data_IF_899480973782
#
_entry.id   IF_899480973782
#
_cell.length_a   1.000
_cell.length_b   1.000
_cell.length_c   1.000
_cell.angle_alpha   90.00
_cell.angle_beta   90.00
_cell.angle_gamma   90.00
#
_symmetry.space_group_name_H-M   'P 1'
#
loop_
_entity.id
_entity.type
_entity.pdbx_description
1 polymer ?
#
# COMPACT_ATOMS: atom_id res chain seq x y z
N UNK A 1 19.51 -21.53 -1.80
CA UNK A 1 20.12 -20.84 -0.11
C UNK A 1 19.47 -21.70 0.87
N UNK A 2 20.69 -21.86 1.61
CA UNK A 2 20.21 -22.39 3.20
C UNK A 2 19.68 -20.90 3.99
N UNK A 3 19.16 -21.33 5.12
CA UNK A 3 18.78 -20.93 6.21
C UNK A 3 20.01 -20.05 6.31
N UNK A 4 20.18 -18.78 6.53
CA UNK A 4 21.38 -17.94 7.12
C UNK A 4 21.86 -17.91 8.28
N UNK A 5 22.99 -18.46 8.61
CA UNK A 5 23.51 -18.06 10.59
C UNK A 5 22.99 -16.73 10.97
N UNK A 6 23.19 -16.96 12.17
CA UNK A 6 22.93 -15.67 12.91
C UNK A 6 23.38 -14.08 13.11
N UNK A 7 24.45 -14.47 12.90
CA UNK A 7 25.25 -13.73 12.38
C UNK A 7 24.96 -12.89 11.23
N UNK A 8 24.64 -13.62 10.03
CA UNK A 8 24.70 -13.60 8.52
C UNK A 8 23.00 -12.49 8.91
N UNK A 9 21.91 -12.71 9.48
CA UNK A 9 20.73 -12.06 9.64
C UNK A 9 21.01 -10.84 10.12
N UNK A 10 21.68 -10.95 11.36
CA UNK A 10 22.33 -9.74 12.21
C UNK A 10 23.01 -8.51 11.66
N UNK A 11 24.08 -8.68 10.48
CA UNK A 11 24.80 -8.27 9.34
C UNK A 11 23.73 -7.25 8.35
N UNK A 12 22.95 -8.11 7.99
CA UNK A 12 21.63 -7.70 6.99
C UNK A 12 20.81 -6.84 7.66
N UNK A 13 20.36 -7.37 8.86
CA UNK A 13 19.75 -6.46 9.74
C UNK A 13 20.48 -4.98 9.90
N UNK A 14 21.81 -4.79 10.15
CA UNK A 14 21.91 -3.58 10.53
C UNK A 14 22.66 -3.02 8.92
N UNK A 15 22.65 -4.15 7.84
CA UNK A 15 22.83 -3.48 6.51
C UNK A 15 21.16 -2.59 6.53
N UNK A 16 20.34 -3.22 6.65
CA UNK A 16 18.90 -2.37 6.16
C UNK A 16 18.94 -1.28 7.08
N UNK A 17 19.13 -1.52 8.20
CA UNK A 17 18.68 -0.27 8.95
C UNK A 17 19.64 1.10 8.55
N UNK A 18 21.00 0.81 7.94
CA UNK A 18 21.83 1.68 7.29
C UNK A 18 21.46 2.49 5.98
N UNK A 19 20.97 1.01 5.26
CA UNK A 19 20.22 1.71 3.92
C UNK A 19 19.01 2.43 4.44
N UNK A 20 18.49 2.44 5.35
CA UNK A 20 16.55 3.05 5.90
C UNK A 20 17.13 4.22 7.09
N UNK A 21 18.43 4.42 7.34
CA UNK A 21 18.90 5.86 8.14
C UNK A 21 19.62 6.88 6.88
N UNK A 22 20.67 6.46 5.54
CA UNK A 22 20.21 7.56 4.67
C UNK A 22 19.27 7.59 3.90
N UNK A 23 18.29 7.01 3.79
CA UNK A 23 17.33 7.22 2.58
C UNK A 23 16.52 8.24 3.39
N UNK A 24 16.26 7.89 5.24
CA UNK A 24 15.50 8.77 5.40
C UNK A 24 16.59 10.27 5.64
N UNK A 25 17.72 10.34 6.22
CA UNK A 25 18.33 11.62 6.01
C UNK A 25 18.61 12.01 4.99
N UNK A 26 17.93 11.79 3.61
CA UNK A 26 18.41 12.19 2.14
C UNK A 26 17.67 13.55 2.12
N UNK A 27 17.73 13.85 0.97
CA UNK A 27 17.02 15.44 0.93
C UNK A 27 15.48 14.89 0.24
N UNK A 28 15.49 14.23 -0.83
CA UNK A 28 14.30 13.54 -1.53
C UNK A 28 12.79 12.82 -0.79
N UNK A 29 13.45 12.33 0.65
CA UNK A 29 12.70 11.55 1.85
C UNK A 29 11.35 12.76 1.97
N UNK A 30 11.43 13.79 2.37
CA UNK A 30 10.01 14.31 2.42
C UNK A 30 9.23 14.48 1.10
N UNK A 31 9.93 14.88 0.63
CA UNK A 31 9.36 14.71 -1.28
C UNK A 31 8.23 13.73 -1.73
N UNK A 32 8.90 12.50 -1.57
CA UNK A 32 9.04 11.24 -1.32
C UNK A 32 7.61 11.26 -0.88
N UNK A 33 7.97 11.09 0.32
CA UNK A 33 6.61 11.01 1.17
C UNK A 33 5.09 10.95 1.72
N UNK A 34 5.69 12.97 0.77
CA UNK A 34 4.54 13.68 0.49
C UNK A 34 3.75 13.19 -0.61
N UNK A 35 4.34 13.22 -1.73
CA UNK A 35 4.09 12.12 -3.28
C UNK A 35 2.96 10.56 -2.75
N UNK A 36 3.68 10.00 -1.70
CA UNK A 36 3.32 8.93 -1.50
C UNK A 36 2.05 8.91 -0.69
N UNK A 37 1.86 9.98 0.29
CA UNK A 37 0.44 10.54 0.44
C UNK A 37 -0.96 10.13 -0.22
N UNK A 38 -0.53 11.74 -1.53
CA UNK A 38 -1.17 12.20 -2.87
C UNK A 38 -1.67 10.94 -3.36
N UNK A 39 -0.62 10.01 -3.42
CA UNK A 39 -0.70 8.80 -3.97
C UNK A 39 -2.09 7.86 -3.15
N UNK A 40 -1.51 8.04 -2.24
CA UNK A 40 -3.05 6.97 -1.17
C UNK A 40 -3.80 7.77 -1.21
N UNK A 41 -4.11 9.15 -1.79
CA UNK A 41 -5.56 9.72 -1.87
C UNK A 41 -6.10 9.40 -3.04
N UNK A 42 -5.75 9.27 -4.10
CA UNK A 42 -5.84 8.94 -5.64
C UNK A 42 -5.56 10.48 -5.88
N UNK A 43 -4.34 11.47 -5.14
CA UNK A 43 -4.57 12.59 -6.47
C UNK A 43 -3.29 12.86 -6.78
N UNK A 44 -2.62 11.88 -7.48
CA UNK A 44 -1.16 11.54 -7.58
C UNK A 44 -1.39 10.05 -7.98
N UNK A 45 -0.75 10.36 -9.44
CA UNK A 45 0.02 8.84 -10.07
C UNK A 45 1.02 8.08 -9.64
N UNK A 46 1.46 7.08 -9.25
CA UNK A 46 2.85 6.62 -8.88
C UNK A 46 3.78 7.34 -9.73
N UNK A 47 4.50 8.19 -8.78
CA UNK A 47 6.13 8.32 -9.64
C UNK A 47 6.40 7.25 -9.11
N UNK A 48 6.70 6.37 -10.77
CA UNK A 48 7.41 5.15 -10.66
C UNK A 48 9.00 5.66 -9.84
N UNK A 49 9.49 5.21 -8.92
CA UNK A 49 10.46 5.58 -8.22
C UNK A 49 11.06 4.06 -9.54
N UNK A 50 11.77 4.76 -10.48
CA UNK A 50 12.48 4.08 -11.28
C UNK A 50 13.59 3.40 -10.57
N UNK A 51 13.50 2.53 -9.72
CA UNK A 51 14.87 1.77 -8.32
C UNK A 51 15.11 0.60 -9.33
N UNK A 52 16.37 1.22 -9.84
CA UNK A 52 17.93 0.54 -10.22
C UNK A 52 18.33 -0.28 -9.32
N UNK A 53 18.51 0.22 -8.28
CA UNK A 53 19.22 -0.83 -7.19
C UNK A 53 18.27 -1.14 -6.15
N UNK A 54 18.28 -2.20 -5.13
CA UNK A 54 17.87 -2.52 -4.22
C UNK A 54 18.05 -1.57 -2.67
N UNK A 55 17.08 -0.57 -2.43
CA UNK A 55 17.07 0.69 -1.90
C UNK A 55 15.71 0.49 -0.72
N UNK A 56 15.55 0.96 0.49
CA UNK A 56 14.38 1.22 0.73
C UNK A 56 13.63 1.92 -0.23
N UNK A 57 12.18 2.29 0.29
CA UNK A 57 10.91 2.93 -0.46
C UNK A 57 10.24 3.52 0.20
N UNK A 58 10.03 4.55 -0.30
CA UNK A 58 8.52 5.17 0.15
C UNK A 58 7.53 4.56 0.94
N UNK A 59 7.25 3.44 -0.12
CA UNK A 59 5.92 2.45 0.64
C UNK A 59 6.70 1.21 1.68
N UNK A 60 7.64 0.95 1.91
CA UNK A 60 8.69 0.36 2.55
C UNK A 60 8.86 1.27 4.09
N UNK A 61 8.86 2.70 3.72
CA UNK A 61 8.66 3.34 5.39
C UNK A 61 7.78 3.96 5.27
N UNK A 62 6.82 3.86 4.26
CA UNK A 62 5.12 3.57 4.67
C UNK A 62 4.61 2.68 5.90
N UNK A 63 5.09 1.14 5.62
CA UNK A 63 4.50 0.26 6.69
C UNK A 63 5.29 0.43 8.20
N UNK A 64 6.27 0.82 8.11
CA UNK A 64 7.06 1.62 9.18
C UNK A 64 6.03 2.36 10.27
N UNK A 65 5.61 3.58 9.46
CA UNK A 65 4.74 4.74 10.01
C UNK A 65 3.55 3.62 10.23
N UNK A 66 2.56 3.10 9.54
CA UNK A 66 1.69 1.80 10.00
C UNK A 66 1.85 1.02 11.10
N UNK A 67 2.75 0.50 11.42
CA UNK A 67 3.01 -0.28 12.39
C UNK A 67 3.12 0.48 13.85
N UNK A 68 2.81 2.01 13.68
CA UNK A 68 2.56 2.95 14.94
C UNK A 68 1.11 2.97 15.10
N UNK A 69 0.26 3.16 14.01
CA UNK A 69 -1.10 2.64 14.60
C UNK A 69 -1.52 1.93 15.55
N UNK A 70 -0.47 0.80 15.63
CA UNK A 70 -1.09 -0.45 16.83
C UNK A 70 -0.94 0.50 18.16
N UNK A 71 0.18 1.57 18.00
CA UNK A 71 -0.01 2.77 19.61
C UNK A 71 -0.53 3.78 19.90
N UNK A 72 -1.20 4.47 18.71
CA UNK A 72 -2.13 5.34 18.25
C UNK A 72 -3.78 4.25 18.44
N UNK A 73 -4.12 3.03 18.20
CA UNK A 73 -5.28 2.59 18.11
C UNK A 73 -5.64 1.49 18.57
N UNK A 74 -4.97 1.05 19.63
CA UNK A 74 -4.70 -0.57 20.43
C UNK A 74 -6.26 -1.05 20.44
N UNK A 75 -6.92 -0.05 20.96
CA UNK A 75 -8.48 -0.82 20.93
C UNK A 75 -8.85 -1.28 19.70
N UNK A 76 -8.39 -1.29 18.05
CA UNK A 76 -8.72 -1.90 17.23
C UNK A 76 -8.30 -3.16 17.03
N UNK A 77 -7.51 -3.52 17.66
CA UNK A 77 -6.16 -4.85 18.04
C UNK A 77 -6.51 -5.79 19.13
N UNK A 78 -7.47 -5.41 20.23
CA UNK A 78 -8.10 -6.36 21.19
C UNK A 78 -8.24 -7.47 20.66
N UNK A 79 -7.40 -8.62 21.64
CA UNK A 79 -7.55 -9.88 21.05
C UNK A 79 -6.35 -10.56 20.20
N UNK A 80 -5.24 -9.79 19.92
CA UNK A 80 -4.41 -9.45 19.06
C UNK A 80 -2.85 -9.48 19.38
N UNK A 81 -2.17 -9.86 19.22
CA UNK A 81 -0.25 -9.73 19.59
C UNK A 81 -0.01 -8.93 19.28
N UNK A 82 0.07 -7.55 19.88
CA UNK A 82 0.36 -6.37 19.05
C UNK A 82 2.32 -6.60 18.91
N UNK A 83 2.85 -7.28 20.04
CA UNK A 83 4.37 -7.41 20.06
C UNK A 83 4.60 -8.84 18.66
N UNK A 84 3.99 -9.25 18.62
CA UNK A 84 4.02 -10.10 17.44
C UNK A 84 3.60 -9.48 16.03
N UNK A 85 2.60 -8.78 15.80
CA UNK A 85 2.23 -7.90 14.66
C UNK A 85 3.53 -6.97 14.29
N UNK A 86 4.06 -6.63 15.25
CA UNK A 86 4.86 -5.21 15.09
C UNK A 86 6.30 -6.57 14.17
N UNK A 87 6.65 -7.28 14.67
CA UNK A 87 7.62 -8.08 14.59
C UNK A 87 7.48 -8.56 12.93
N UNK A 88 5.98 -9.18 12.95
CA UNK A 88 6.39 -9.44 11.49
C UNK A 88 5.80 -8.22 10.33
N UNK A 89 5.81 -6.85 10.87
CA UNK A 89 5.48 -5.69 10.04
C UNK A 89 6.85 -5.46 9.89
N UNK A 90 8.00 -5.81 10.87
CA UNK A 90 9.60 -5.30 10.88
C UNK A 90 10.18 -6.22 10.04
N UNK A 91 10.09 -7.57 9.63
CA UNK A 91 10.56 -8.63 9.49
C UNK A 91 10.01 -8.42 7.51
N UNK A 92 9.16 -7.80 7.76
CA UNK A 92 8.70 -7.74 6.37
C UNK A 92 9.28 -6.51 5.32
N UNK A 93 9.52 -5.70 6.31
CA UNK A 93 10.28 -4.37 6.12
C UNK A 93 11.87 -4.73 5.76
N UNK A 94 12.53 -5.55 6.40
CA UNK A 94 14.13 -6.01 6.47
C UNK A 94 14.24 -6.76 5.20
N UNK A 95 13.15 -7.86 4.79
CA UNK A 95 12.87 -8.66 3.99
C UNK A 95 12.88 -8.33 2.62
N UNK A 96 12.33 -7.11 2.96
CA UNK A 96 11.90 -6.26 1.78
C UNK A 96 13.34 -5.36 1.05
N UNK A 97 14.21 -5.08 1.73
CA UNK A 97 15.38 -4.69 2.06
C UNK A 97 16.39 -5.60 1.33
N UNK A 98 16.18 -6.48 1.76
CA UNK A 98 17.52 -7.90 2.11
C UNK A 98 16.23 -9.16 1.74
N UNK A 99 16.66 -9.48 0.75
CA UNK A 99 15.67 -10.67 0.23
C UNK A 99 16.27 -11.66 0.70
N UNK A 100 17.38 -12.09 0.96
CA UNK A 100 17.81 -13.01 1.47
C UNK A 100 17.43 -13.73 3.23
N UNK A 101 16.98 -12.90 3.92
CA UNK A 101 16.31 -12.97 4.99
C UNK A 101 14.75 -13.56 4.51
N UNK A 102 14.16 -13.67 3.87
CA UNK A 102 12.95 -14.39 3.49
C UNK A 102 13.02 -15.80 3.77
N UNK A 103 14.48 -16.65 3.76
CA UNK A 103 14.03 -17.89 3.97
C UNK A 103 14.01 -17.97 5.53
N UNK A 104 15.02 -17.18 6.26
CA UNK A 104 14.70 -17.49 7.66
C UNK A 104 13.09 -17.17 7.94
N UNK A 105 13.24 -15.82 7.86
CA UNK A 105 11.62 -15.13 8.65
C UNK A 105 10.25 -16.09 7.42
N UNK A 106 10.31 -17.08 7.11
CA UNK A 106 9.19 -17.58 6.10
C UNK A 106 9.00 -18.87 6.91
N UNK A 107 10.64 -19.56 7.43
CA UNK A 107 11.02 -20.78 8.48
C UNK A 107 10.30 -19.98 9.67
N UNK A 108 10.06 -19.31 10.48
CA UNK A 108 9.74 -18.96 11.72
C UNK A 108 8.09 -18.44 11.87
N UNK A 109 7.76 -18.48 10.28
CA UNK A 109 6.13 -17.96 10.45
C UNK A 109 5.45 -19.20 10.72
N UNK A 110 4.82 -18.78 12.47
CA UNK A 110 3.66 -19.80 13.07
C UNK A 110 2.89 -20.25 12.40
N UNK A 111 2.60 -21.83 12.49
CA UNK A 111 1.26 -22.26 12.06
C UNK A 111 -0.11 -21.90 12.46
N UNK A 112 -0.99 -21.66 11.47
CA UNK A 112 -2.53 -21.05 11.99
C UNK A 112 -2.46 -19.50 12.45
N UNK A 113 -1.51 -19.20 13.06
CA UNK A 113 -1.73 -17.67 13.86
C UNK A 113 -1.37 -16.66 12.65
N UNK A 114 -2.65 -15.94 13.02
CA UNK A 114 -3.01 -14.66 12.08
C UNK A 114 -2.03 -13.03 12.46
N UNK A 115 -1.64 -13.50 13.25
CA UNK A 115 -0.49 -12.51 13.93
C UNK A 115 1.15 -12.88 13.16
N UNK A 116 0.94 -13.77 12.93
CA UNK A 116 2.35 -14.49 11.90
C UNK A 116 2.41 -14.50 10.77
N UNK A 117 2.73 -13.70 10.03
CA UNK A 117 3.09 -12.85 8.88
C UNK A 117 4.24 -12.13 8.05
N UNK A 118 4.44 -12.35 6.52
CA UNK A 118 4.99 -11.13 6.32
C UNK A 118 4.37 -10.59 5.24
N UNK A 119 4.54 -8.98 4.56
CA UNK A 119 3.46 -8.44 3.91
C UNK A 119 4.27 -7.81 3.43
N UNK A 120 4.90 -7.77 1.64
CA UNK A 120 6.08 -7.67 0.91
C UNK A 120 5.25 -6.88 -0.63
N UNK A 121 6.21 -5.60 -0.90
CA UNK A 121 5.95 -4.94 -2.45
C UNK A 121 6.48 -5.67 -3.13
N UNK A 122 5.66 -6.08 -4.27
CA UNK A 122 6.17 -6.99 -5.75
C UNK A 122 5.97 -6.02 -6.56
N UNK A 123 6.33 -6.14 -7.56
CA UNK A 123 6.67 -5.40 -9.02
C UNK A 123 6.54 -6.69 -9.96
N UNK A 124 5.44 -6.41 -10.86
CA UNK A 124 5.86 -7.09 -12.20
C UNK A 124 5.74 -6.32 -13.19
N UNK A 125 6.21 -7.08 -14.77
CA UNK A 125 6.20 -6.64 -16.00
C UNK A 125 5.02 -7.72 -16.73
N UNK A 126 4.77 -6.82 -17.63
CA UNK A 126 4.11 -7.54 -18.79
C UNK A 126 3.71 -6.57 -20.34
N UNK A 127 3.52 -7.07 -20.71
CA UNK A 127 3.44 -6.65 -22.36
C UNK A 127 2.60 -5.23 -22.49
N UNK A 128 2.80 -4.78 -22.72
CA UNK A 128 2.38 -2.98 -22.74
C UNK A 128 1.16 -2.99 -24.20
N UNK A 129 0.01 -2.46 -24.52
CA UNK A 129 -0.87 -2.02 -25.46
C UNK A 129 -0.22 -1.83 -26.65
N UNK A 130 0.58 -0.47 -26.28
CA UNK A 130 1.15 0.61 -26.96
C UNK A 130 2.68 -0.07 -27.99
N UNK A 131 3.00 -0.88 -27.77
CA UNK A 131 4.23 -1.68 -28.72
C UNK A 131 4.82 -3.12 -27.82
N UNK A 132 5.02 -3.96 -28.74
CA UNK A 132 5.29 -5.43 -28.30
C UNK A 132 6.74 -5.09 -27.47
N UNK A 133 7.75 -3.69 -27.60
CA UNK A 133 8.55 -3.81 -27.38
C UNK A 133 8.40 -2.82 -25.51
N UNK A 134 7.42 -2.25 -25.39
CA UNK A 134 7.04 -1.55 -23.92
C UNK A 134 7.00 -2.64 -22.99
N UNK A 135 7.34 -2.23 -22.29
CA UNK A 135 6.81 -3.83 -20.69
C UNK A 135 6.00 -2.87 -19.88
N UNK A 136 4.99 -2.73 -19.36
CA UNK A 136 4.11 -2.12 -18.69
C UNK A 136 4.62 -2.80 -17.17
N UNK A 137 4.45 -1.99 -16.22
CA UNK A 137 5.09 -2.52 -14.53
C UNK A 137 3.76 -1.92 -14.45
N UNK A 138 3.61 -3.16 -12.79
CA UNK A 138 2.58 -2.96 -12.01
C UNK A 138 2.63 -3.59 -10.96
N UNK A 139 2.47 -2.69 -9.54
CA UNK A 139 2.94 -3.04 -8.12
C UNK A 139 1.69 -3.60 -7.38
N UNK A 140 1.78 -4.72 -7.12
CA UNK A 140 1.22 -5.60 -6.05
C UNK A 140 1.71 -5.80 -4.33
N UNK A 141 0.80 -6.27 -3.59
CA UNK A 141 1.64 -6.84 -2.36
C UNK A 141 1.18 -8.16 -2.05
N UNK A 142 2.14 -8.77 -1.78
CA UNK A 142 2.20 -10.45 -1.51
C UNK A 142 2.32 -10.81 0.09
N UNK A 143 0.79 -11.30 0.55
CA UNK A 143 1.11 -11.66 2.20
C UNK A 143 1.27 -13.26 2.13
N UNK A 144 2.28 -13.46 3.14
CA UNK A 144 2.81 -14.69 3.66
C UNK A 144 2.48 -14.85 4.95
N UNK A 145 1.64 -16.25 5.00
CA UNK A 145 1.40 -17.01 6.22
C UNK A 145 1.42 -18.52 6.15
N UNK A 146 1.56 -19.05 7.37
CA UNK A 146 1.70 -20.87 7.57
C UNK A 146 0.30 -20.96 7.42
N UNK A 147 -0.42 -21.62 7.03
CA UNK A 147 -1.58 -22.25 7.40
C UNK A 147 -1.57 -23.53 7.22
N UNK A 148 -2.57 -24.74 7.96
CA UNK A 148 -2.26 -26.12 7.58
C UNK A 148 -0.74 -26.79 7.63
N UNK A 149 0.21 -26.23 7.92
CA UNK A 149 1.55 -26.31 7.91
C UNK A 149 2.42 -26.26 6.49
N UNK A 150 1.40 -25.73 4.97
CA UNK A 150 1.79 -25.32 4.04
C UNK A 150 1.94 -23.63 3.91
N UNK A 151 2.72 -23.15 3.05
CA UNK A 151 3.03 -21.56 3.27
C UNK A 151 1.85 -21.09 1.88
N UNK A 152 1.19 -20.43 2.59
CA UNK A 152 0.12 -19.58 1.74
C UNK A 152 0.63 -18.37 1.61
N UNK A 153 0.25 -18.39 0.18
CA UNK A 153 0.95 -16.42 -0.43
C UNK A 153 -0.46 -16.16 -1.40
N UNK A 154 -0.78 -15.29 -0.75
CA UNK A 154 -1.56 -14.27 -1.39
C UNK A 154 -1.36 -12.84 -1.82
N UNK A 155 -1.84 -12.68 -3.14
CA UNK A 155 -1.24 -11.43 -3.90
C UNK A 155 -2.84 -10.80 -3.76
N UNK A 156 -2.53 -9.42 -3.07
CA UNK A 156 -3.26 -8.38 -3.06
C UNK A 156 -3.08 -7.54 -4.45
N UNK A 157 -3.68 -7.55 -4.99
CA UNK A 157 -3.97 -7.26 -6.32
C UNK A 157 -5.42 -6.57 -6.56
N UNK A 158 -5.51 -5.25 -6.28
CA UNK A 158 -6.77 -4.35 -6.24
C UNK A 158 -7.49 -4.41 -7.94
N UNK A 159 -6.62 -4.30 -8.89
CA UNK A 159 -6.82 -3.43 -10.13
C UNK A 159 -6.99 -5.47 -10.73
N UNK A 160 -6.57 -5.97 -10.81
CA UNK A 160 -6.66 -7.92 -11.19
C UNK A 160 -5.97 -8.25 -12.57
N UNK A 161 -5.03 -7.65 -12.47
CA UNK A 161 -4.25 -7.41 -13.73
C UNK A 161 -4.26 -8.78 -14.12
N UNK A 162 -4.35 -9.78 -13.52
CA UNK A 162 -3.78 -11.49 -14.22
C UNK A 162 -5.25 -11.74 -14.82
N UNK A 163 -6.37 -11.11 -14.06
CA UNK A 163 -7.56 -11.45 -15.04
C UNK A 163 -7.95 -10.83 -16.16
N UNK A 164 -7.55 -9.42 -15.65
CA UNK A 164 -8.19 -8.14 -16.77
C UNK A 164 -6.85 -8.35 -17.79
N UNK A 165 -5.59 -9.00 -17.68
CA UNK A 165 -4.59 -9.19 -18.45
C UNK A 165 -4.10 -10.31 -18.76
N UNK A 166 -4.79 -11.85 -18.51
CA UNK A 166 -3.94 -12.79 -18.70
C UNK A 166 -3.46 -13.57 -19.36
N UNK A 167 -2.19 -13.83 -18.85
CA UNK A 167 -1.31 -14.64 -19.74
C UNK A 167 -1.71 -15.98 -20.21
N UNK A 168 -0.61 -16.72 -20.77
CA UNK A 168 -1.12 -18.13 -21.83
C UNK A 168 -1.38 -19.13 -20.99
N UNK A 169 -0.78 -19.00 -19.46
CA UNK A 169 -1.28 -20.24 -18.20
C UNK A 169 -2.48 -19.61 -17.77
N UNK A 170 -2.82 -18.47 -17.22
CA UNK A 170 -4.14 -17.68 -16.84
C UNK A 170 -5.05 -18.14 -17.31
N UNK A 171 -5.07 -17.83 -19.17
CA UNK A 171 -6.20 -18.42 -19.97
C UNK A 171 -6.62 -19.76 -20.27
N UNK A 172 -5.47 -21.06 -20.01
CA UNK A 172 -5.49 -22.03 -20.14
C UNK A 172 -6.14 -22.79 -18.65
N UNK A 173 -6.33 -22.02 -17.54
CA UNK A 173 -6.85 -22.53 -16.39
C UNK A 173 -7.95 -21.27 -16.23
N UNK A 174 -8.29 -20.96 -17.11
CA UNK A 174 -9.52 -19.75 -17.41
C UNK A 174 -9.76 -18.86 -16.01
N UNK A 175 -8.82 -18.24 -15.53
CA UNK A 175 -8.15 -17.45 -14.67
C UNK A 175 -9.29 -16.39 -14.63
N UNK A 176 -9.28 -15.85 -15.46
CA UNK A 176 -10.29 -14.68 -16.31
C UNK A 176 -11.77 -14.72 -15.92
N UNK A 177 -12.07 -15.68 -15.78
CA UNK A 177 -13.58 -16.12 -16.23
C UNK A 177 -14.28 -16.12 -14.52
N UNK A 178 -13.20 -16.25 -13.73
CA UNK A 178 -13.41 -16.53 -12.20
C UNK A 178 -13.58 -15.05 -11.63
N UNK A 179 -13.16 -14.13 -12.16
CA UNK A 179 -13.08 -12.48 -12.07
C UNK A 179 -14.57 -11.86 -12.36
N UNK A 180 -15.30 -12.18 -11.28
CA UNK A 180 -16.43 -11.32 -11.37
C UNK A 180 -17.31 -10.38 -12.30
N UNK A 181 -18.06 -10.78 -13.07
CA UNK A 181 -18.81 -9.23 -14.55
C UNK A 181 -20.16 -9.09 -14.06
N UNK A 182 -20.67 -8.36 -12.81
CA UNK A 182 -22.12 -7.81 -12.20
C UNK A 182 -21.53 -6.74 -11.81
N UNK A 183 -22.15 -5.09 -12.12
CA UNK A 183 -21.88 -4.06 -11.92
C UNK A 183 -21.70 -4.10 -10.31
N UNK A 184 -22.47 -4.47 -9.50
CA UNK A 184 -22.43 -4.42 -7.68
C UNK A 184 -20.72 -5.01 -6.88
N UNK A 185 -20.84 -6.55 -7.89
CA UNK A 185 -19.53 -7.82 -7.72
C UNK A 185 -18.17 -6.62 -8.28
N UNK A 186 -18.52 -6.03 -9.36
CA UNK A 186 -17.41 -5.20 -9.99
C UNK A 186 -16.77 -4.55 -8.96
N UNK A 187 -17.26 -3.56 -7.47
CA UNK A 187 -16.84 -2.77 -6.78
C UNK A 187 -15.25 -3.80 -5.67
N UNK A 188 -15.73 -5.05 -5.88
CA UNK A 188 -14.99 -6.18 -5.17
C UNK A 188 -14.14 -7.25 -6.06
N UNK A 189 -12.43 -7.06 -5.32
CA UNK A 189 -11.91 -8.18 -5.84
C UNK A 189 -11.13 -9.50 -5.30
N UNK A 190 -11.54 -10.79 -5.58
CA UNK A 190 -11.21 -11.75 -4.58
C UNK A 190 -9.48 -12.16 -4.69
N UNK A 191 -9.20 -12.20 -3.57
CA UNK A 191 -7.82 -12.73 -3.52
C UNK A 191 -7.62 -13.71 -4.18
N UNK A 192 -6.21 -13.73 -4.76
CA UNK A 192 -5.81 -14.80 -5.66
C UNK A 192 -4.71 -15.53 -4.76
N UNK A 193 -4.42 -16.64 -4.74
CA UNK A 193 -3.92 -17.20 -3.51
C UNK A 193 -3.20 -18.37 -3.81
N UNK A 194 -2.04 -19.17 -3.31
CA UNK A 194 -1.50 -19.66 -3.55
C UNK A 194 -1.13 -20.60 -2.50
N UNK A 195 -0.83 -21.85 -2.46
CA UNK A 195 -0.94 -22.72 -1.21
C UNK A 195 0.86 -23.65 -1.93
N UNK A 196 1.59 -23.35 -1.52
CA UNK A 196 3.03 -24.45 -1.59
C UNK A 196 4.00 -24.61 -0.39
N UNK A 197 5.16 -25.14 -0.63
CA UNK A 197 5.91 -26.13 0.27
C UNK A 197 7.54 -25.43 -0.32
N UNK A 198 7.68 -25.07 -1.41
CA UNK A 198 8.72 -24.92 -2.15
C UNK A 198 9.70 -23.06 -1.56
N UNK A 199 10.38 -23.31 -0.35
CA UNK A 199 10.56 -21.91 0.11
C UNK A 199 10.90 -21.65 -0.83
N UNK A 200 12.37 -22.21 -1.42
CA UNK A 200 13.70 -21.36 -1.95
C UNK A 200 13.04 -20.50 -3.76
N UNK A 201 12.03 -21.20 -4.13
CA UNK A 201 11.31 -21.16 -5.23
C UNK A 201 10.35 -19.13 -4.79
N UNK A 202 9.76 -19.23 -3.36
CA UNK A 202 9.04 -18.20 -3.57
C UNK A 202 10.06 -16.57 -2.42
N UNK A 203 11.19 -17.27 -2.35
CA UNK A 203 12.04 -16.03 -2.02
C UNK A 203 12.60 -15.89 -3.41
N UNK A 204 12.60 -16.68 -4.46
CA UNK A 204 13.36 -16.16 -5.47
C UNK A 204 12.50 -15.27 -6.31
N UNK A 205 10.83 -15.67 -6.04
CA UNK A 205 9.95 -14.66 -6.47
C UNK A 205 9.83 -13.59 -5.69
N UNK A 206 10.10 -13.57 -4.69
CA UNK A 206 10.16 -12.19 -3.75
C UNK A 206 11.18 -11.37 -4.58
N UNK A 207 12.22 -12.11 -4.13
CA UNK A 207 13.58 -11.24 -4.97
C UNK A 207 13.45 -10.87 -6.60
N UNK A 208 12.65 -11.38 -7.14
CA UNK A 208 12.60 -10.67 -8.71
C UNK A 208 12.02 -9.68 -8.46
N UNK A 209 10.61 -9.86 -7.52
CA UNK A 209 9.59 -8.95 -7.50
C UNK A 209 9.88 -7.95 -6.49
N UNK A 210 10.84 -7.77 -6.04
CA UNK A 210 11.67 -6.32 -5.35
C UNK A 210 13.09 -5.77 -5.91
N UNK A 211 13.09 -6.53 -7.70
CA UNK A 211 13.60 -5.75 -8.44
C UNK A 211 15.07 -6.08 -7.80
N UNK A 212 15.77 -7.27 -7.03
CA UNK A 212 16.58 -7.47 -6.53
C UNK A 212 17.65 -8.32 -7.87
N UNK A 213 17.87 -8.05 -8.87
CA UNK A 213 18.32 -8.84 -10.29
C UNK A 213 19.73 -9.04 -10.11
N UNK A 214 20.12 -10.01 -9.93
CA UNK A 214 21.28 -10.87 -10.40
C UNK A 214 22.51 -9.95 -11.57
N UNK A 215 23.43 -10.10 -11.72
CA UNK A 215 23.80 -9.80 -12.82
C UNK A 215 23.29 -10.28 -13.89
N UNK A 216 22.97 -11.35 -14.26
CA UNK A 216 22.40 -11.88 -15.69
C UNK A 216 21.66 -11.34 -15.67
N UNK A 217 20.45 -11.04 -14.75
CA UNK A 217 19.15 -10.33 -14.59
C UNK A 217 19.32 -9.40 -15.33
N UNK A 218 20.53 -8.37 -14.65
CA UNK A 218 20.74 -6.89 -15.17
C UNK A 218 20.87 -7.19 -16.77
N UNK A 219 22.59 -7.55 -17.04
CA UNK A 219 22.20 -7.98 -18.59
C UNK A 219 21.31 -8.28 -19.51
N UNK A 220 20.87 -8.87 -19.50
CA UNK A 220 19.50 -9.64 -20.06
C UNK A 220 18.33 -9.28 -19.17
N UNK A 221 18.02 -7.91 -18.95
CA UNK A 221 16.66 -7.81 -18.59
C UNK A 221 15.67 -8.25 -19.23
N UNK A 222 15.24 -9.58 -18.67
CA UNK A 222 14.27 -10.76 -18.62
C UNK A 222 14.17 -10.69 -20.67
N UNK A 223 14.66 -11.40 -21.59
CA UNK A 223 14.40 -11.04 -22.73
C UNK A 223 13.29 -11.07 -23.42
N UNK A 224 13.14 -9.77 -23.84
CA UNK A 224 11.70 -8.98 -24.27
C UNK A 224 10.61 -9.57 -24.66
N UNK A 225 10.24 -11.03 -24.21
CA UNK A 225 9.14 -12.01 -24.34
C UNK A 225 9.29 -12.97 -23.35
N UNK A 226 10.05 -13.24 -22.93
CA UNK A 226 9.95 -14.45 -22.49
C UNK A 226 9.27 -15.04 -20.76
N UNK A 227 9.07 -13.68 -19.85
CA UNK A 227 8.47 -14.08 -18.89
C UNK A 227 7.57 -12.69 -18.37
N UNK A 228 7.00 -12.25 -19.11
CA UNK A 228 5.82 -11.29 -18.66
C UNK A 228 5.13 -12.23 -17.29
N UNK A 229 4.59 -11.65 -15.97
CA UNK A 229 4.09 -12.19 -15.29
C UNK A 229 4.77 -13.08 -14.75
N UNK A 230 6.34 -13.28 -14.54
CA UNK A 230 7.22 -14.07 -13.99
C UNK A 230 6.47 -14.52 -12.58
N UNK A 231 6.09 -13.59 -11.77
CA UNK A 231 5.98 -13.67 -10.01
C UNK A 231 5.12 -14.90 -10.46
N UNK A 232 3.48 -14.33 -11.15
CA UNK A 232 2.66 -15.51 -10.81
C UNK A 232 2.55 -17.11 -11.68
N UNK A 233 3.57 -16.83 -12.52
CA UNK A 233 4.47 -18.00 -13.61
C UNK A 233 4.87 -18.51 -12.79
N UNK A 234 5.62 -18.12 -12.12
CA UNK A 234 6.61 -18.69 -11.12
C UNK A 234 5.86 -19.35 -9.68
N UNK A 235 4.77 -19.17 -9.34
CA UNK A 235 4.12 -19.21 -8.17
C UNK A 235 3.24 -20.26 -8.21
N UNK A 236 2.42 -20.35 -9.90
CA UNK A 236 1.52 -21.38 -10.06
C UNK A 236 2.61 -22.60 -10.67
N UNK A 237 3.85 -22.76 -10.49
CA UNK A 237 4.61 -23.46 -11.12
C UNK A 237 4.64 -24.29 -9.86
N UNK A 238 5.08 -23.88 -8.71
CA UNK A 238 5.35 -24.45 -7.57
C UNK A 238 4.34 -24.57 -6.75
N UNK A 239 2.92 -24.15 -6.64
CA UNK A 239 1.59 -23.98 -5.98
C UNK A 239 1.36 -26.03 -6.05
N UNK A 240 0.92 -26.10 -5.22
CA UNK A 240 0.03 -27.72 -5.15
C UNK A 240 -1.29 -27.48 -5.02
N UNK A 241 -2.41 -26.00 -4.58
CA UNK A 241 -3.11 -25.78 -4.90
C UNK A 241 -2.78 -24.02 -5.15
N UNK A 242 -4.00 -23.61 -6.28
CA UNK A 242 -4.00 -22.15 -6.51
C UNK A 242 -5.26 -21.62 -6.50
N UNK A 243 -5.99 -20.52 -6.54
CA UNK A 243 -7.27 -20.15 -6.67
C UNK A 243 -7.92 -18.63 -6.04
N UNK A 244 -8.74 -18.41 -6.91
CA UNK A 244 -9.51 -16.81 -5.76
C UNK A 244 -10.10 -17.82 -4.21
N UNK A 245 -9.96 -16.93 -3.42
CA UNK A 245 -10.59 -17.16 -2.40
C UNK A 245 -11.97 -16.31 -2.23
N UNK A 246 -12.74 -16.49 -1.04
CA UNK A 246 -13.92 -16.16 -0.65
C UNK A 246 -13.27 -14.96 0.25
N UNK A 247 -12.02 -14.14 0.38
CA UNK A 247 -11.51 -13.37 0.58
C UNK A 247 -11.83 -11.49 -0.14
N UNK A 248 -12.35 -10.75 0.16
CA UNK A 248 -12.72 -9.83 -1.61
C UNK A 248 -12.41 -8.37 -0.83
N UNK A 249 -11.31 -7.84 -1.27
CA UNK A 249 -10.84 -6.72 -1.54
C UNK A 249 -11.45 -5.47 -2.19
N UNK A 250 -11.42 -4.25 -1.91
CA UNK A 250 -12.14 -3.11 -2.53
C UNK A 250 -11.35 -2.81 -4.18
N UNK A 251 -12.05 -2.77 -5.03
CA UNK A 251 -11.31 -2.49 -6.30
C UNK A 251 -10.41 -1.31 -6.28
N UNK A 252 -9.73 -0.88 -7.44
CA UNK A 252 -9.29 0.38 -7.70
C UNK A 252 -9.61 0.58 -9.12
N UNK A 253 -9.61 1.66 -9.28
CA UNK A 253 -10.47 2.37 -10.41
C UNK A 253 -9.25 3.15 -11.34
N UNK A 254 -8.26 3.80 -10.45
CA UNK A 254 -7.00 4.87 -10.52
C UNK A 254 -5.86 3.70 -10.70
N UNK A 255 -5.88 3.37 -12.11
CA UNK A 255 -4.78 1.89 -12.16
C UNK A 255 -3.03 2.62 -11.73
N UNK A 256 -2.89 3.89 -11.74
CA UNK A 256 -1.58 4.23 -11.81
C UNK A 256 -0.88 4.79 -10.45
N UNK A 257 -1.39 4.37 -9.39
CA UNK A 257 -1.46 4.85 -7.84
C UNK A 257 -1.29 3.21 -7.18
N UNK A 258 -0.81 2.06 -8.20
CA UNK A 258 -1.20 0.96 -7.03
C UNK A 258 -0.58 -0.05 -6.43
N UNK A 259 0.77 0.68 -6.37
CA UNK A 259 1.90 0.09 -5.11
C UNK A 259 1.43 0.24 -3.69
N UNK A 260 0.82 1.74 -3.24
CA UNK A 260 0.74 2.49 -1.57
C UNK A 260 -0.64 1.77 -1.78
N UNK A 261 -1.38 1.89 -2.41
CA UNK A 261 -2.61 1.55 -2.39
C UNK A 261 -3.02 -0.51 -2.17
N UNK A 262 -2.12 -0.80 -2.84
CA UNK A 262 -2.24 -2.39 -2.84
C UNK A 262 -1.38 -2.60 -1.28
N UNK A 263 -0.70 -1.99 -0.94
CA UNK A 263 0.43 -1.78 0.20
C UNK A 263 -0.87 -1.40 1.62
N UNK A 264 -1.50 -0.37 1.60
CA UNK A 264 -2.29 -0.35 2.46
C UNK A 264 -3.84 -0.91 2.92
N UNK A 265 -4.08 -1.08 1.83
CA UNK A 265 -5.23 -2.43 1.63
C UNK A 265 -4.76 -3.74 2.42
N UNK A 266 -3.50 -4.02 1.49
CA UNK A 266 -2.68 -5.48 2.32
C UNK A 266 -2.51 -5.03 3.75
N UNK A 267 -2.23 -4.33 4.75
CA UNK A 267 -1.84 -3.92 5.83
C UNK A 267 -3.71 -4.05 6.42
N UNK A 268 -4.36 -3.38 6.04
CA UNK A 268 -5.79 -3.13 6.43
C UNK A 268 -6.59 -4.93 6.49
N UNK A 269 -6.03 -5.57 6.00
CA UNK A 269 -6.34 -6.67 5.42
C UNK A 269 -5.85 -8.10 6.57
N UNK A 270 -4.80 -8.01 6.87
CA UNK A 270 -3.68 -8.81 6.99
C UNK A 270 -4.01 -8.35 8.97
N UNK A 271 -4.68 -7.36 9.35
CA UNK A 271 -4.65 -6.48 10.91
C UNK A 271 -6.19 -6.46 11.12
N UNK A 272 -7.10 -5.96 10.50
CA UNK A 272 -8.40 -5.14 10.56
C UNK A 272 -9.28 -7.18 11.39
N UNK A 273 -10.62 -6.97 11.33
CA UNK A 273 -11.22 -7.70 11.64
C UNK A 273 -11.73 -8.55 10.46
N UNK A 274 -11.96 -9.72 10.09
CA UNK A 274 -12.80 -10.51 8.76
C UNK A 274 -14.29 -10.31 9.80
N UNK A 275 -15.06 -9.29 8.37
CA UNK A 275 -16.60 -9.52 8.45
C UNK A 275 -17.01 -10.68 7.64
N UNK A 276 -17.82 -11.43 7.82
CA UNK A 276 -18.72 -12.17 6.25
C UNK A 276 -19.78 -11.25 5.82
N UNK A 277 -19.83 -11.44 4.36
CA UNK A 277 -20.78 -10.64 3.69
C UNK A 277 -21.83 -11.39 2.69
N UNK A 278 -22.82 -11.66 1.75
CA UNK A 278 -23.17 -12.28 1.13
C UNK A 278 -23.34 -11.49 -0.31
N UNK A 279 -22.86 -12.30 -1.33
CA UNK A 279 -23.41 -11.80 -2.35
C UNK A 279 -23.62 -12.81 -3.22
N UNK A 280 -24.57 -12.35 -4.42
CA UNK A 280 -25.46 -13.35 -4.73
C UNK A 280 -25.70 -14.53 -4.03
N UNK A 281 -25.66 -15.08 -2.89
CA UNK A 281 -26.32 -15.68 -2.34
C UNK A 281 -24.97 -16.66 -1.74
N UNK A 282 -24.20 -16.03 -2.70
CA UNK A 282 -22.81 -16.36 -1.84
C UNK A 282 -22.19 -15.80 -0.89
N UNK A 283 -21.32 -16.88 0.11
CA UNK A 283 -20.75 -15.98 1.24
C UNK A 283 -19.43 -15.66 1.14
N UNK A 284 -18.70 -14.51 1.50
CA UNK A 284 -17.50 -13.60 1.52
C UNK A 284 -16.95 -12.82 2.31
N UNK A 285 -16.12 -12.80 2.65
CA UNK A 285 -15.05 -12.17 3.70
C UNK A 285 -14.49 -10.73 3.21
N UNK A 286 -15.17 -9.75 3.71
CA UNK A 286 -14.28 -8.77 4.07
C UNK A 286 -13.29 -7.84 5.08
N UNK A 287 -12.31 -7.84 5.14
CA UNK A 287 -11.85 -6.68 6.58
C UNK A 287 -11.59 -5.60 6.62
N UNK A 288 -12.04 -5.24 7.59
CA UNK A 288 -12.27 -4.15 8.32
C UNK A 288 -12.15 -3.56 9.21
N UNK A 289 -11.47 -2.44 10.10
CA UNK A 289 -10.99 -1.92 11.74
C UNK A 289 -12.43 -2.19 12.47
N UNK A 290 -12.36 -2.84 13.67
CA UNK A 290 -13.95 -2.54 14.45
C UNK A 290 -14.90 -0.67 14.11
N UNK A 291 -13.98 0.03 14.68
CA UNK A 291 -14.28 1.32 14.55
C UNK A 291 -13.26 2.41 13.93
N UNK A 292 -12.29 2.41 13.34
CA UNK A 292 -11.33 3.24 12.45
C UNK A 292 -11.67 3.31 11.15
N UNK A 293 -12.61 4.01 10.94
CA UNK A 293 -12.80 4.38 9.10
C UNK A 293 -12.06 4.53 8.43
N UNK A 294 -11.87 4.50 7.32
CA UNK A 294 -11.17 4.78 6.27
C UNK A 294 -10.50 6.07 6.56
N UNK A 295 -11.61 7.51 6.38
CA UNK A 295 -11.32 8.79 6.38
C UNK A 295 -10.06 8.74 8.35
N UNK A 296 -10.32 8.52 9.11
CA UNK A 296 -9.84 8.52 10.67
C UNK A 296 -8.31 8.03 10.77
N UNK A 297 -8.17 6.84 9.72
CA UNK A 297 -7.07 5.91 9.30
C UNK A 297 -5.87 7.05 8.69
N UNK A 298 -6.78 7.39 7.67
CA UNK A 298 -5.96 8.42 7.15
C UNK A 298 -5.34 9.53 7.49
N UNK A 299 -6.61 10.57 8.71
CA UNK A 299 -5.74 11.49 9.31
C UNK A 299 -5.02 10.79 10.02
N UNK A 300 -5.09 9.86 10.91
CA UNK A 300 -3.87 9.09 12.03
C UNK A 300 -2.63 9.16 11.32
N UNK A 301 -2.67 8.39 10.21
CA UNK A 301 -1.29 8.17 9.05
C UNK A 301 -0.99 9.36 8.76
N UNK A 302 -1.23 10.88 8.61
CA UNK A 302 -1.00 11.62 8.45
C UNK A 302 -0.15 12.47 9.62
N UNK A 303 -0.76 12.50 10.57
CA UNK A 303 -0.57 13.37 11.59
C UNK A 303 1.07 12.63 12.55
N UNK A 304 1.05 11.07 12.01
CA UNK A 304 2.13 9.84 12.43
C UNK A 304 2.96 10.81 11.28
N UNK A 305 2.59 11.08 10.23
CA UNK A 305 3.72 10.86 8.80
C UNK A 305 4.28 12.44 9.31
N UNK A 306 3.45 13.49 9.74
CA UNK A 306 3.89 15.10 9.83
C UNK A 306 4.63 14.84 11.28
N UNK A 307 4.78 14.29 12.08
CA UNK A 307 5.37 13.86 13.21
C UNK A 307 6.75 13.82 13.28
N UNK A 308 6.77 12.94 12.19
CA UNK A 308 8.19 12.04 11.53
C UNK A 308 8.76 12.67 11.02
N UNK A 309 8.22 13.69 9.83
CA UNK A 309 8.93 14.65 9.12
C UNK A 309 9.52 15.93 9.94
N UNK A 310 8.74 16.14 11.18
CA UNK A 310 9.09 17.38 12.20
C UNK A 310 10.46 16.86 12.74
N UNK A 311 10.09 15.44 13.15
CA UNK A 311 11.50 14.75 13.72
C UNK A 311 12.63 14.98 13.18
N UNK A 312 12.76 14.96 11.88
CA UNK A 312 13.52 14.97 10.45
C UNK A 312 14.47 16.33 10.70
N UNK A 313 13.26 17.01 11.20
CA UNK A 313 13.95 18.71 10.71
C UNK A 313 13.01 19.30 9.60
N UNK A 314 12.12 18.87 9.02
CA UNK A 314 11.50 19.35 7.90
C UNK A 314 10.10 20.55 8.71
N UNK A 315 10.28 21.29 8.31
CA UNK A 315 9.41 22.51 9.24
C UNK A 315 7.71 22.81 8.84
N UNK A 316 7.18 24.18 8.93
CA UNK A 316 6.03 24.52 8.66
C UNK A 316 5.52 24.28 7.66
N UNK A 317 6.62 24.50 6.21
CA UNK A 317 5.92 24.50 4.53
C UNK A 317 5.68 23.12 4.47
N UNK A 318 6.11 21.89 4.62
CA UNK A 318 6.13 20.50 4.77
C UNK A 318 4.44 20.27 5.43
N UNK A 319 4.66 20.91 6.58
CA UNK A 319 3.11 20.59 7.44
C UNK A 319 2.16 20.95 7.14
N UNK A 320 1.90 22.01 6.28
CA UNK A 320 0.97 23.37 5.63
C UNK A 320 0.71 22.07 4.52
N UNK A 321 1.84 22.12 3.74
CA UNK A 321 1.63 21.03 2.22
C UNK A 321 0.77 20.11 2.87
N UNK A 322 0.87 19.42 3.66
CA UNK A 322 0.28 17.83 3.86
C UNK A 322 -0.97 18.06 4.53
N UNK A 323 -1.18 19.31 5.66
CA UNK A 323 -2.44 19.24 6.16
C UNK A 323 -3.38 20.35 4.80
N UNK A 324 -3.09 20.91 3.84
CA UNK A 324 -4.16 21.50 2.77
C UNK A 324 -4.26 20.76 1.82
N UNK A 325 -3.54 19.60 1.15
CA UNK A 325 -3.62 18.42 0.50
C UNK A 325 -4.54 17.36 1.24
N UNK A 326 -4.72 17.25 2.71
CA UNK A 326 -5.34 16.16 2.98
C UNK A 326 -6.97 17.07 3.42
N UNK A 327 -7.12 18.48 3.05
CA UNK A 327 -8.76 18.81 3.64
C UNK A 327 -8.99 19.33 1.82
N UNK A 328 -8.24 18.31 1.02
CA UNK A 328 -8.45 18.98 -0.41
C UNK A 328 -9.05 17.28 -0.44
N UNK A 329 -8.90 16.34 -0.08
CA UNK A 329 -8.75 14.90 -0.20
C UNK A 329 -10.37 15.00 0.73
N UNK A 330 -10.65 15.25 1.82
CA UNK A 330 -11.32 15.28 2.74
C UNK A 330 -12.69 15.98 2.32
N UNK A 331 -13.01 16.80 1.30
CA UNK A 331 -13.63 17.51 0.61
C UNK A 331 -13.95 16.86 -0.45
N UNK A 332 -13.08 16.07 -1.29
CA UNK A 332 -13.24 15.23 -2.78
C UNK A 332 -13.78 14.44 -2.17
N UNK A 333 -13.55 13.95 -0.79
CA UNK A 333 -14.51 12.49 -0.55
C UNK A 333 -16.13 12.65 0.39
N UNK A 334 -16.08 13.75 0.36
CA UNK A 334 -17.53 14.36 1.29
C UNK A 334 -18.02 14.40 -0.13
N UNK A 335 -17.86 15.35 -1.27
CA UNK A 335 -18.38 15.40 -2.35
C UNK A 335 -18.98 13.69 -3.13
N UNK A 336 -17.96 13.34 -2.83
CA UNK A 336 -18.26 11.89 -3.38
C UNK A 336 -19.18 11.11 -2.65
N UNK A 337 -18.99 11.10 -1.37
CA UNK A 337 -19.74 9.90 -0.84
C UNK A 337 -21.47 10.50 -0.92
N UNK A 338 -21.96 11.67 -1.16
CA UNK A 338 -23.05 11.90 -1.25
C UNK A 338 -23.75 11.35 -2.54
N UNK A 339 -22.70 11.17 -3.64
CA UNK A 339 -23.00 10.73 -5.03
C UNK A 339 -23.88 8.99 -5.14
N UNK A 340 -24.32 8.81 -6.22
CA UNK A 340 -24.77 7.41 -6.38
C UNK A 340 -23.87 6.53 -6.88
N UNK A 341 -23.60 5.34 -6.95
CA UNK A 341 -22.50 3.96 -7.44
C UNK A 341 -22.00 4.51 -8.29
N UNK A 342 -22.54 5.06 -9.72
CA UNK A 342 -21.92 5.31 -10.81
C UNK A 342 -21.32 6.27 -10.82
N UNK A 343 -21.64 7.16 -10.80
CA UNK A 343 -21.25 8.40 -10.25
C UNK A 343 -19.99 8.69 -9.37
N UNK A 344 -20.01 7.83 -8.05
CA UNK A 344 -18.91 7.33 -6.90
C UNK A 344 -17.23 6.98 -7.92
N UNK A 345 -18.06 5.99 -8.70
CA UNK A 345 -16.86 5.68 -9.82
C UNK A 345 -16.47 6.47 -10.94
N UNK A 346 -17.04 7.00 -11.40
CA UNK A 346 -16.94 7.89 -12.30
C UNK A 346 -15.91 9.24 -11.62
N UNK A 347 -16.42 10.03 -10.70
CA UNK A 347 -15.92 10.57 -9.83
C UNK A 347 -14.71 10.18 -9.58
N UNK A 348 -14.21 9.21 -8.99
CA UNK A 348 -12.75 8.88 -9.01
C UNK A 348 -12.22 9.00 -9.63
N UNK A 349 -12.46 8.31 -11.15
CA UNK A 349 -11.88 8.24 -12.27
C UNK A 349 -11.71 9.47 -12.82
N UNK A 350 -12.26 10.38 -12.74
CA UNK A 350 -12.03 11.83 -13.24
C UNK A 350 -11.36 12.79 -12.17
N UNK A 351 -11.31 12.51 -10.87
CA UNK A 351 -10.71 13.17 -9.69
C UNK A 351 -9.61 12.32 -9.92
N UNK A 352 -8.88 11.19 -9.94
CA UNK A 352 -7.80 10.29 -10.24
C UNK A 352 -7.23 11.07 -11.78
N UNK A 353 -7.71 11.82 -12.81
CA UNK A 353 -7.65 11.84 -14.14
C UNK A 353 -7.11 13.43 -13.72
N UNK A 354 -8.21 14.47 -13.30
CA UNK A 354 -7.61 15.93 -13.34
C UNK A 354 -6.45 16.04 -12.59
N UNK A 355 -6.30 15.37 -11.02
CA UNK A 355 -5.37 15.55 -10.13
C UNK A 355 -3.89 15.12 -10.30
N UNK A 356 -3.89 14.02 -11.78
CA UNK A 356 -2.93 13.43 -12.06
C UNK A 356 -1.58 14.40 -12.27
N UNK A 357 -1.42 16.00 -12.68
CA UNK A 357 -0.51 16.22 -12.92
C UNK A 357 -0.03 17.81 -12.38
N UNK A 358 -1.48 18.20 -12.02
CA UNK A 358 -1.72 19.88 -12.32
C UNK A 358 -1.74 20.70 -10.79
N UNK A 359 -1.88 20.28 -9.85
CA UNK A 359 -1.97 20.99 -8.54
C UNK A 359 -1.19 20.97 -7.48
N UNK A 360 0.25 20.00 -7.53
CA UNK A 360 0.65 20.11 -6.10
C UNK A 360 2.32 19.67 -6.28
N UNK A 361 2.37 20.95 -6.09
CA UNK A 361 4.36 21.30 -5.69
C UNK A 361 4.62 20.84 -4.65
N UNK A 362 4.87 20.15 -4.59
CA UNK A 362 5.55 19.37 -3.41
C UNK A 362 6.89 20.44 -3.30
N UNK A 363 6.70 20.79 -1.52
CA UNK A 363 7.78 21.90 -1.42
C UNK A 363 8.66 21.31 -0.85
N UNK A 364 10.07 22.14 -1.57
CA UNK A 364 11.65 21.98 -1.50
C UNK A 364 11.81 22.63 -0.24
N UNK A 365 11.52 22.17 1.02
CA UNK A 365 12.05 22.71 2.02
C UNK A 365 13.33 22.25 2.75
N UNK A 366 14.47 22.75 2.97
CA UNK A 366 15.58 23.39 3.27
C UNK A 366 15.52 22.61 4.79
N UNK A 367 16.15 21.22 5.72
CA UNK A 367 15.86 20.69 7.04
C UNK A 367 16.64 21.87 7.44
N UNK A 368 16.24 22.05 8.81
CA UNK A 368 16.75 22.97 9.86
C UNK A 368 17.62 22.70 10.65
N UNK A 369 18.06 21.66 10.87
CA UNK A 369 18.98 20.81 11.02
C UNK A 369 18.42 19.00 11.21
N UNK A 370 19.40 18.58 11.32
CA UNK A 370 19.77 16.70 11.23
C UNK A 370 19.72 16.29 12.84
N UNK A 371 19.33 15.86 13.83
CA UNK A 371 20.00 15.41 14.90
C UNK A 371 20.53 13.95 13.96
N UNK A 372 22.17 13.92 14.29
CA UNK A 372 22.23 12.95 14.11
C UNK A 372 22.60 12.05 14.53
N UNK A 373 22.62 12.40 16.08
CA UNK A 373 22.29 10.86 17.14
C UNK A 373 20.73 10.15 16.98
N UNK A 374 19.86 10.38 15.76
CA UNK A 374 18.92 9.54 15.56
C UNK A 374 19.17 8.48 14.33
N UNK A 375 18.48 7.19 15.36
CA UNK A 375 18.36 6.29 14.58
C UNK A 375 17.31 5.67 14.53
N UNK A 376 17.03 5.06 13.28
CA UNK A 376 15.97 4.67 12.32
C UNK A 376 15.38 3.35 12.42
N UNK A 377 15.66 2.70 13.27
CA UNK A 377 15.59 1.11 14.04
C UNK A 377 14.31 1.51 14.39
N UNK A 378 13.20 0.19 14.34
CA UNK A 378 11.94 0.01 14.95
C UNK A 378 12.37 -1.51 15.95
N UNK A 379 13.81 -1.68 15.90
CA UNK A 379 14.37 -3.29 16.50
C UNK A 379 14.34 -2.30 18.04
N UNK A 380 13.70 -3.45 18.99
CA UNK A 380 14.49 -3.15 20.24
C UNK A 380 15.26 -2.42 20.38
N UNK A 381 15.13 -1.08 21.07
CA UNK A 381 16.95 -0.55 21.69
C UNK A 381 17.65 -1.55 22.39
N UNK A 382 18.30 -2.53 21.73
CA UNK A 382 19.98 -2.94 22.51
C UNK A 382 19.92 -1.85 23.42
N UNK A 383 19.90 -2.47 24.98
CA UNK A 383 20.25 -1.53 26.60
C UNK A 383 22.11 -1.05 25.84
N UNK A 384 22.60 -1.44 24.90
CA UNK A 384 24.08 -0.63 24.24
C UNK A 384 23.97 0.40 23.54
N UNK A 385 22.66 1.14 22.71
CA UNK A 385 22.43 2.12 21.53
C UNK A 385 21.47 3.01 22.41
N UNK A 386 22.40 4.10 23.24
CA UNK A 386 22.19 5.45 23.58
C UNK A 386 21.22 5.81 22.70
N UNK A 387 20.91 5.72 21.28
CA UNK A 387 20.88 6.48 20.36
C UNK A 387 19.19 6.55 19.66
N UNK A 388 18.66 7.71 20.15
CA UNK A 388 16.66 8.19 20.46
C UNK A 388 16.61 7.12 18.97
N UNK A 389 15.41 6.39 19.04
CA UNK A 389 15.24 6.41 17.57
C UNK A 389 13.90 6.72 17.38
N UNK A 390 13.43 7.56 15.74
CA UNK A 390 12.44 8.32 15.36
C UNK A 390 11.27 7.64 15.25
N UNK A 391 11.32 6.14 15.03
CA UNK A 391 10.66 5.18 14.51
C UNK A 391 9.76 4.83 16.18
N UNK A 392 10.10 5.35 17.45
CA UNK A 392 9.58 5.20 18.20
C UNK A 392 8.88 6.41 18.89
N UNK A 393 7.67 6.37 18.97
CA UNK A 393 6.84 7.73 19.46
C UNK A 393 6.93 7.81 20.60
N UNK A 394 7.65 8.99 21.64
CA UNK A 394 7.65 9.23 22.73
C UNK A 394 6.29 9.09 22.89
N UNK A 395 5.80 8.59 24.90
CA UNK A 395 4.75 8.83 25.38
C UNK A 395 3.67 10.16 24.96
N UNK A 396 4.51 11.07 24.93
CA UNK A 396 3.76 12.68 24.47
C UNK A 396 3.40 12.61 23.30
N UNK A 397 4.47 12.05 22.31
CA UNK A 397 3.94 12.05 20.63
C UNK A 397 2.85 11.23 20.57
N UNK A 398 3.08 10.25 20.95
CA UNK A 398 1.74 9.31 21.37
C UNK A 398 0.59 9.82 21.27
N UNK A 399 0.34 10.74 22.69
CA UNK A 399 -0.67 11.29 23.17
C UNK A 399 -0.70 12.76 22.32
N UNK A 400 -0.08 13.29 21.58
CA UNK A 400 -0.27 14.49 20.90
C UNK A 400 -1.05 14.31 19.58
N UNK A 401 -0.66 13.15 19.17
CA UNK A 401 -1.19 12.22 18.16
C UNK A 401 -2.76 12.17 18.15
N UNK A 402 -3.11 11.05 18.99
CA UNK A 402 -4.19 11.22 19.81
C UNK A 402 -5.17 12.10 20.13
N UNK A 403 -4.67 13.16 20.57
CA UNK A 403 -5.40 14.54 20.95
C UNK A 403 -5.89 14.85 19.60
N UNK A 404 -4.85 15.20 18.26
CA UNK A 404 -5.22 15.84 17.09
C UNK A 404 -5.93 14.74 16.40
N UNK A 405 -6.15 13.79 16.44
CA UNK A 405 -7.05 12.39 16.01
C UNK A 405 -8.36 12.61 16.46
N UNK A 406 -9.05 12.78 17.51
CA UNK A 406 -10.24 13.20 18.20
C UNK A 406 -10.64 14.28 18.01
N UNK A 407 -9.79 16.22 18.17
CA UNK A 407 -9.81 17.37 17.96
C UNK A 407 -10.42 17.58 16.72
N UNK A 408 -10.80 17.01 15.74
CA UNK A 408 -10.69 16.93 13.94
C UNK A 408 -12.28 16.72 13.98
N UNK A 409 -12.82 15.72 15.22
CA UNK A 409 -13.99 15.47 15.22
C UNK A 409 -15.13 16.70 15.96
N UNK A 410 -14.50 18.00 16.86
CA UNK A 410 -14.97 18.78 17.06
C UNK A 410 -14.90 20.04 16.44
N UNK A 411 -14.05 19.95 15.47
CA UNK A 411 -14.15 20.99 14.14
C UNK A 411 -14.46 20.70 13.40
N UNK A 412 -15.37 19.31 12.74
CA UNK A 412 -16.02 18.55 11.51
C UNK A 412 -17.53 19.28 11.82
N UNK A 413 -17.96 19.65 13.32
CA UNK A 413 -19.38 19.47 13.18
C UNK A 413 -19.62 21.43 13.11
N UNK A 414 -18.36 22.02 13.75
CA UNK A 414 -18.61 23.30 13.38
C UNK A 414 -18.62 24.01 11.82
N UNK A 415 -17.93 22.91 10.66
CA UNK A 415 -17.64 23.06 9.12
C UNK A 415 -18.79 23.21 9.28
N UNK A 416 -19.52 21.73 9.36
CA UNK A 416 -21.28 21.90 8.72
C UNK A 416 -22.25 22.49 8.83
N UNK A 417 -22.34 23.22 10.13
CA UNK A 417 -22.84 24.47 10.40
C UNK A 417 -22.55 25.62 9.24
N UNK A 418 -21.14 25.58 9.17
CA UNK A 418 -20.86 27.03 8.10
C UNK A 418 -21.61 26.68 6.33
N UNK A 419 -21.46 25.84 6.10
CA UNK A 419 -21.24 25.20 4.43
C UNK A 419 -22.90 25.23 3.97
N UNK A 420 -24.00 26.27 4.67
CA UNK A 420 -25.07 26.75 4.04
C UNK A 420 -24.70 27.41 2.75
N UNK A 421 -23.73 27.73 2.38
CA UNK A 421 -23.49 29.20 1.51
C UNK A 421 -22.17 28.75 0.80
N UNK A 422 -22.50 27.92 -0.14
CA UNK A 422 -21.69 27.82 -1.50
C UNK A 422 -22.38 26.80 -2.44
N UNK A 423 -22.23 27.72 -4.06
CA UNK A 423 -23.06 27.07 -4.77
C UNK A 423 -22.83 26.22 -5.23
N UNK A 424 -23.49 24.95 -4.93
CA UNK A 424 -23.32 23.20 -5.04
C UNK A 424 -22.79 22.95 -6.62
N UNK A 425 -21.92 21.84 -6.97
CA UNK A 425 -21.31 21.04 -7.61
C UNK A 425 -22.32 20.67 -8.57
N UNK A 426 -23.56 20.92 -8.45
CA UNK A 426 -24.86 20.43 -9.42
C UNK A 426 -25.05 21.41 -10.30
N UNK A 427 -24.88 22.68 -9.67
CA UNK A 427 -24.84 23.58 -11.20
C UNK A 427 -23.83 23.41 -12.62
N UNK A 428 -22.53 22.74 -11.79
CA UNK A 428 -21.86 22.49 -12.63
C UNK A 428 -22.31 21.58 -13.90
N UNK A 429 -22.46 20.46 -12.85
CA UNK A 429 -23.18 18.76 -13.88
C UNK A 429 -24.31 19.86 -14.57
N UNK A 430 -25.20 19.89 -14.36
CA UNK A 430 -26.44 20.64 -15.10
C UNK A 430 -26.08 21.67 -16.17
N UNK A 431 -24.71 22.17 -15.88
CA UNK A 431 -24.41 23.16 -17.71
C UNK A 431 -24.25 22.19 -18.16
N UNK A 432 -23.35 20.71 -17.86
CA UNK A 432 -22.73 20.04 -18.96
C UNK A 432 -23.64 18.79 -19.11
N UNK A 433 -24.96 18.68 -18.13
CA UNK A 433 -26.21 17.95 -19.40
C UNK A 433 -26.60 18.66 -19.89
N UNK A 434 -26.69 20.07 -19.75
CA UNK A 434 -27.42 21.05 -20.41
C UNK A 434 -27.12 21.48 -21.94
N UNK A 435 -25.94 20.58 -21.53
CA UNK A 435 -24.66 21.32 -22.95
C UNK A 435 -24.77 19.95 -23.87
N UNK A 436 -24.66 18.58 -23.15
CA UNK A 436 -24.96 17.73 -24.15
C UNK A 436 -26.40 17.62 -24.58
N UNK A 437 -27.37 18.36 -23.93
CA UNK A 437 -28.79 17.89 -24.48
C UNK A 437 -28.84 18.98 -25.59
N UNK A 438 -28.26 19.62 -25.53
CA UNK A 438 -27.42 20.69 -26.64
C UNK A 438 -27.22 20.84 -27.90
N UNK A 439 -26.18 19.59 -27.92
CA UNK A 439 -25.01 18.97 -28.70
C UNK A 439 -26.18 18.12 -29.51
N UNK A 440 -27.61 17.03 -28.98
CA UNK A 440 -28.53 16.39 -29.79
C UNK A 440 -29.07 17.05 -30.64
N UNK A 441 -29.33 18.27 -30.77
CA UNK A 441 -30.71 19.08 -31.69
C UNK A 441 -29.69 20.01 -32.88
N UNK A 442 -28.71 19.46 -33.66
CA UNK A 442 -28.02 19.39 -34.72
C UNK A 442 -28.14 18.66 -35.40
N UNK A 443 -29.22 17.66 -35.80
CA UNK A 443 -29.13 17.25 -37.10
C UNK A 443 -30.35 16.23 -37.31
N UNK A 444 -31.11 17.58 -38.27
CA UNK A 444 -32.18 17.45 -39.12
C UNK A 444 -31.78 18.65 -39.95
#
# INVERSE_FOLDING_TARGET
MSTLTEKQVADLIQSANRKRNRYLKSDIYARDMCSLLLQNWNMRDNDTFLIEKPRTTPTIEFMAIYQQILDIHPEEFEGRDIKKIKESIQKSIYGSIHTELFSNYINELKNNDQDSFLVVPVSFYFPSYQSADLTGKYDATAIIQKQNNQINVQIYDRVQIRAIRPDKHAKKRSVHKNSWAKEEIAKLTPIYRYELNDIQSLVDVLRVGRNHHNWREKADPFPKYKKSYYIYNKLSKCAEIEGYTSHVGTIQYVKSNSEIKNMNAALKYVLGTKTEIMIDGKKFFQTKYKTLATERLNHTINELMFTHLKKIGYGQATENFIRNAFEVYKEAKSQRSALDVIDKIAHKSEWGGINKNNHWTIPTEIRKSIDHTLCFSYGLPSSENKQKSCYHLTPVEICSVKIKCTESRQQQLHNIIRRISAPSFSTVVERQRRQQERGVIREV
#
